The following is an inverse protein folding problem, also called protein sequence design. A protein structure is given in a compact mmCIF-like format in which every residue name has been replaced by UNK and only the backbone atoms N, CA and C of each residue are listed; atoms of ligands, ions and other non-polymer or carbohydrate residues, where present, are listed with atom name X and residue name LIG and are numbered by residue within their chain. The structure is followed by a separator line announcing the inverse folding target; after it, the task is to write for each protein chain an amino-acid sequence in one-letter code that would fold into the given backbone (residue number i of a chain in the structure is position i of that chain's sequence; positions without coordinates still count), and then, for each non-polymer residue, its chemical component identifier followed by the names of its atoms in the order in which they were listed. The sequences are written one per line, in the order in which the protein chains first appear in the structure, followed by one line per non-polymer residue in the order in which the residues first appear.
data_IF_757484870969
#
_entry.id   IF_757484870969
#
_cell.length_a   1.000
_cell.length_b   1.000
_cell.length_c   1.000
_cell.angle_alpha   90.00
_cell.angle_beta   90.00
_cell.angle_gamma   90.00
#
_symmetry.space_group_name_H-M   'P 1'
#
loop_
_entity.id
_entity.type
_entity.pdbx_description
1 polymer ?
#
# COMPACT_ATOMS: atom_id res chain seq x y z
N UNK A 1 -21.59 -16.75 -11.65
CA UNK A 1 -19.87 -17.27 -11.39
C UNK A 1 -18.96 -15.94 -11.59
N UNK A 2 -19.30 -15.36 -12.99
CA UNK A 2 -18.57 -13.61 -13.08
C UNK A 2 -18.11 -13.16 -11.94
N UNK A 3 -19.18 -12.86 -11.22
CA UNK A 3 -19.14 -11.91 -10.15
C UNK A 3 -18.40 -12.49 -8.94
N UNK A 4 -18.33 -13.40 -8.43
CA UNK A 4 -17.60 -14.03 -7.51
C UNK A 4 -16.15 -13.83 -8.42
N UNK A 5 -15.79 -14.14 -9.38
CA UNK A 5 -14.22 -14.19 -9.74
C UNK A 5 -14.04 -12.78 -9.91
N UNK A 6 -14.85 -12.02 -10.44
CA UNK A 6 -14.13 -10.40 -10.13
C UNK A 6 -14.21 -9.91 -9.05
N UNK A 7 -15.02 -9.92 -8.25
CA UNK A 7 -14.91 -9.60 -6.37
C UNK A 7 -13.48 -10.55 -6.05
N UNK A 8 -13.05 -11.30 -6.17
CA UNK A 8 -11.83 -12.27 -5.77
C UNK A 8 -10.73 -11.68 -6.44
N UNK A 9 -10.44 -11.12 -7.31
CA UNK A 9 -9.66 -10.49 -8.46
C UNK A 9 -9.16 -9.30 -7.65
N UNK A 10 -9.99 -8.47 -7.48
CA UNK A 10 -10.09 -7.16 -7.04
C UNK A 10 -9.39 -7.52 -5.50
N UNK A 11 -10.24 -8.21 -4.29
CA UNK A 11 -9.81 -8.55 -2.88
C UNK A 11 -8.13 -9.24 -2.86
N UNK A 12 -7.31 -9.94 -3.92
CA UNK A 12 -6.34 -10.53 -3.95
C UNK A 12 -5.39 -9.21 -4.94
N UNK A 13 -5.73 -8.79 -5.45
CA UNK A 13 -5.11 -7.10 -5.98
C UNK A 13 -4.73 -6.55 -5.15
N UNK A 14 -6.23 -5.86 -3.86
CA UNK A 14 -5.83 -4.60 -3.01
C UNK A 14 -4.58 -5.87 -1.94
N UNK A 15 -4.51 -7.07 -1.81
CA UNK A 15 -3.84 -7.55 -0.45
C UNK A 15 -2.36 -7.63 -0.98
N UNK A 16 -2.30 -7.89 -2.87
CA UNK A 16 -1.50 -7.69 -3.18
C UNK A 16 -0.33 -6.61 -3.12
N UNK A 17 -1.44 -5.66 -3.29
CA UNK A 17 -1.01 -4.28 -3.43
C UNK A 17 -0.56 -3.99 -1.78
N UNK A 18 -0.76 -3.79 -0.75
CA UNK A 18 -0.57 -3.70 0.42
C UNK A 18 0.85 -4.74 0.64
N UNK A 19 1.02 -5.96 0.21
CA UNK A 19 2.64 -6.33 0.53
C UNK A 19 3.76 -5.60 -0.60
N UNK A 20 3.13 -5.09 -1.61
CA UNK A 20 4.39 -4.14 -2.34
C UNK A 20 4.36 -2.99 -1.76
N UNK A 21 3.56 -2.46 -1.19
CA UNK A 21 3.53 -1.09 -0.45
C UNK A 21 4.39 -1.46 1.25
N UNK A 22 4.20 -2.74 1.60
CA UNK A 22 5.32 -2.98 2.80
C UNK A 22 6.75 -3.47 2.67
N UNK A 23 6.97 -3.69 1.27
CA UNK A 23 8.07 -3.82 0.74
C UNK A 23 9.11 -2.47 0.62
N UNK A 24 8.03 -1.62 0.11
CA UNK A 24 9.00 -0.23 -0.23
C UNK A 24 8.83 0.45 0.84
N UNK A 25 8.25 0.73 2.08
CA UNK A 25 7.96 1.22 3.30
C UNK A 25 8.54 0.64 4.13
N UNK A 26 8.93 -0.50 4.48
CA UNK A 26 9.70 -1.40 5.23
C UNK A 26 10.83 -1.78 5.23
N UNK A 27 10.84 -2.85 4.08
CA UNK A 27 12.07 -3.23 3.65
C UNK A 27 13.28 -2.77 2.85
N UNK A 28 14.25 -3.61 2.08
CA UNK A 28 15.42 -2.97 1.23
C UNK A 28 15.31 -1.57 1.28
N UNK A 29 14.46 -1.05 0.42
CA UNK A 29 14.41 0.50 -0.30
C UNK A 29 14.78 1.56 1.29
N UNK A 30 13.71 1.18 2.02
CA UNK A 30 14.28 2.22 2.61
C UNK A 30 15.62 2.14 3.83
N UNK A 31 15.60 1.10 3.74
CA UNK A 31 16.99 0.82 4.12
C UNK A 31 18.40 1.75 3.45
N UNK A 32 18.13 1.55 2.15
CA UNK A 32 18.80 2.07 0.89
C UNK A 32 18.82 3.38 1.11
N UNK A 33 17.85 4.12 1.44
CA UNK A 33 17.53 5.75 1.20
C UNK A 33 17.96 6.29 2.85
N UNK A 34 17.90 5.51 4.23
CA UNK A 34 18.61 5.68 5.21
C UNK A 34 20.24 5.81 4.76
N UNK A 35 20.87 4.54 4.12
CA UNK A 35 22.39 4.51 4.04
C UNK A 35 22.68 6.15 3.13
N UNK A 36 21.87 6.42 2.27
CA UNK A 36 22.13 7.36 1.53
C UNK A 36 21.91 8.86 2.08
N UNK A 37 21.54 8.85 3.48
CA UNK A 37 21.97 10.04 4.70
C UNK A 37 22.96 10.12 4.74
N UNK A 38 24.19 9.08 4.75
CA UNK A 38 25.21 9.61 5.19
C UNK A 38 26.02 10.52 4.34
N UNK A 39 25.74 10.48 2.91
CA UNK A 39 25.99 11.50 2.03
C UNK A 39 25.62 12.82 1.55
N UNK A 40 24.38 12.92 2.93
CA UNK A 40 23.81 14.45 3.01
C UNK A 40 22.40 14.28 2.18
N UNK A 41 21.88 14.99 3.06
CA UNK A 41 20.08 15.37 2.50
C UNK A 41 19.33 15.56 1.22
N UNK A 42 20.50 15.84 0.42
CA UNK A 42 20.44 15.98 -1.30
C UNK A 42 20.22 14.45 -1.88
N UNK A 43 20.80 13.43 -1.68
CA UNK A 43 20.91 11.97 -2.28
C UNK A 43 20.09 11.57 -1.46
N UNK A 44 19.67 11.81 0.16
CA UNK A 44 18.36 10.68 0.80
C UNK A 44 17.22 11.31 -0.25
N UNK A 45 16.99 12.88 -0.66
CA UNK A 45 15.40 13.58 -1.65
C UNK A 45 15.76 12.54 -2.56
N UNK A 46 16.54 12.45 -3.15
CA UNK A 46 16.68 11.88 -4.93
C UNK A 46 16.78 10.71 -4.57
N UNK A 47 17.21 9.63 -3.48
CA UNK A 47 16.87 8.45 -3.85
C UNK A 47 15.82 7.97 -3.19
N UNK A 48 14.67 9.05 -2.45
CA UNK A 48 13.45 8.58 -1.82
C UNK A 48 12.63 8.77 -2.94
N UNK A 49 12.70 10.06 -3.48
CA UNK A 49 11.92 10.16 -4.85
C UNK A 49 11.99 8.73 -5.79
N UNK A 50 13.35 8.39 -6.29
CA UNK A 50 13.68 7.41 -7.21
C UNK A 50 12.74 5.91 -6.79
N UNK A 51 12.93 6.01 -5.71
CA UNK A 51 12.30 4.30 -5.17
C UNK A 51 10.74 5.06 -4.82
N UNK A 52 10.23 6.03 -4.83
CA UNK A 52 8.72 6.14 -4.84
C UNK A 52 8.40 6.36 -5.88
N UNK A 53 9.27 7.03 -7.29
CA UNK A 53 8.35 6.08 -8.59
C UNK A 53 8.31 5.08 -9.12
N UNK A 54 9.31 4.25 -8.44
CA UNK A 54 9.84 2.52 -9.16
C UNK A 54 8.92 2.40 -8.03
N UNK A 55 8.63 2.45 -7.04
CA UNK A 55 7.31 1.78 -6.37
C UNK A 55 6.04 1.81 -6.65
N UNK A 56 5.52 2.36 -7.38
CA UNK A 56 4.05 2.97 -8.42
C UNK A 56 3.62 1.38 -9.58
N UNK A 57 4.79 0.88 -10.22
CA UNK A 57 4.65 0.02 -11.13
C UNK A 57 4.47 -1.26 -10.62
N UNK A 58 4.40 -2.08 -9.39
CA UNK A 58 3.59 -3.24 -9.25
C UNK A 58 2.59 -2.99 -8.85
N UNK A 59 1.89 -2.11 -8.31
CA UNK A 59 0.55 -1.71 -7.99
C UNK A 59 -0.58 -1.25 -9.44
N UNK A 60 0.16 -0.91 -10.28
CA UNK A 60 -0.52 -0.15 -11.70
C UNK A 60 -0.64 -1.53 -12.35
N UNK A 61 0.35 -2.45 -12.74
CA UNK A 61 0.54 -3.83 -13.36
C UNK A 61 -0.77 -4.75 -12.33
N UNK A 62 -1.24 -4.94 -11.11
CA UNK A 62 -1.81 -5.39 -10.38
C UNK A 62 -3.00 -5.28 -10.83
N UNK A 63 -3.31 -3.60 -10.64
CA UNK A 63 -4.51 -3.13 -10.78
C UNK A 63 -5.47 -3.52 -12.41
N UNK A 64 -4.13 -3.21 -13.36
CA UNK A 64 -4.97 -3.49 -14.56
C UNK A 64 -4.98 -4.89 -15.13
N UNK A 65 -4.19 -5.62 -14.25
CA UNK A 65 -4.72 -7.42 -14.48
C UNK A 65 -6.09 -7.46 -14.05
N UNK A 66 -6.20 -7.03 -12.74
CA UNK A 66 -7.79 -7.23 -12.30
C UNK A 66 -8.38 -6.86 -13.04
N UNK A 67 -8.32 -5.68 -13.25
CA UNK A 67 -9.76 -4.80 -14.58
C UNK A 67 -9.77 -5.60 -15.38
N UNK A 68 -8.73 -6.71 -16.18
CA UNK A 68 -8.82 -7.19 -17.22
C UNK A 68 -9.50 -8.19 -16.95
N UNK A 69 -9.27 -8.96 -16.15
CA UNK A 69 -10.09 -10.09 -15.52
C UNK A 69 -11.50 -10.14 -15.44
N UNK A 70 -11.57 -8.67 -14.37
CA UNK A 70 -13.15 -8.90 -14.27
C UNK A 70 -13.75 -8.26 -15.37
N UNK A 71 -13.53 -7.69 -16.12
CA UNK A 71 -14.20 -7.20 -17.14
C UNK A 71 -14.59 -7.78 -18.32
N UNK A 72 -13.37 -9.50 -18.24
CA UNK A 72 -13.72 -10.79 -19.24
C UNK A 72 -14.97 -11.93 -18.23
N UNK A 73 -15.15 -11.96 -17.14
CA UNK A 73 -15.73 -12.10 -16.26
C UNK A 73 -17.17 -11.77 -16.31
N UNK A 74 -17.37 -10.59 -16.14
CA UNK A 74 -18.62 -9.95 -16.09
C UNK A 74 -18.89 -8.05 -16.86
N UNK A 75 -17.67 -7.89 -17.64
CA UNK A 75 -17.74 -6.61 -18.27
C UNK A 75 -17.72 -5.32 -17.74
N UNK A 76 -18.50 -4.51 -17.76
CA UNK A 76 -18.35 -3.31 -16.65
C UNK A 76 -18.39 -3.31 -15.14
N UNK A 77 -20.03 -4.31 -15.20
CA UNK A 77 -20.04 -4.57 -13.78
C UNK A 77 -19.36 -5.50 -12.98
N UNK A 78 -18.52 -6.34 -13.52
CA UNK A 78 -17.28 -7.14 -12.88
C UNK A 78 -16.60 -6.16 -12.34
N UNK A 79 -15.86 -5.02 -13.27
CA UNK A 79 -14.45 -4.13 -12.90
C UNK A 79 -15.58 -3.44 -11.83
N UNK A 80 -16.44 -2.92 -11.64
CA UNK A 80 -16.89 -1.95 -10.24
C UNK A 80 -16.98 -3.34 -8.91
N UNK A 81 -17.42 -4.61 -9.53
CA UNK A 81 -17.51 -5.05 -8.48
C UNK A 81 -15.63 -5.96 -8.10
N UNK A 82 -14.95 -5.52 -8.82
CA UNK A 82 -13.31 -5.72 -8.52
C UNK A 82 -12.96 -4.75 -7.51
N UNK A 83 -13.52 -3.49 -7.77
CA UNK A 83 -13.60 -2.29 -6.95
C UNK A 83 -14.11 -2.32 -5.13
N UNK A 84 -15.58 -3.46 -5.33
CA UNK A 84 -16.45 -3.57 -3.94
C UNK A 84 -14.99 -4.63 -3.04
N UNK A 85 -14.60 -5.60 -4.03
CA UNK A 85 -14.19 -6.80 -3.47
C UNK A 85 -12.71 -6.07 -3.01
N UNK A 86 -12.12 -5.19 -3.64
CA UNK A 86 -10.53 -4.76 -3.12
C UNK A 86 -10.82 -3.81 -1.95
N UNK A 87 -12.46 -3.12 -1.70
CA UNK A 87 -12.74 -2.43 -0.20
C UNK A 87 -13.35 -3.20 0.50
N UNK A 88 -13.11 -4.91 0.61
CA UNK A 88 -13.78 -5.17 1.14
C UNK A 88 -13.35 -5.95 2.48
N UNK A 89 -12.58 -5.53 2.63
CA UNK A 89 -11.47 -5.71 4.17
C UNK A 89 -11.52 -4.22 4.72
N UNK A 90 -12.10 -3.48 4.13
CA UNK A 90 -11.33 -1.52 4.63
C UNK A 90 -11.97 -1.51 5.81
N UNK A 91 -12.68 -2.26 6.79
CA UNK A 91 -12.45 -2.18 7.97
C UNK A 91 -11.63 -2.09 9.03
N UNK A 92 -10.57 -3.63 8.07
CA UNK A 92 -9.50 -3.84 9.21
C UNK A 92 -8.34 -2.59 8.65
N UNK A 93 -8.63 -2.74 7.15
CA UNK A 93 -7.65 -1.85 6.65
C UNK A 93 -7.39 -0.04 7.44
N UNK A 94 -8.86 0.48 7.48
CA UNK A 94 -9.05 1.60 8.13
C UNK A 94 -8.53 1.48 9.46
N UNK A 95 -8.84 0.32 10.59
CA UNK A 95 -8.66 0.60 11.59
C UNK A 95 -6.72 -0.08 12.04
N UNK A 96 -5.66 -0.42 10.86
CA UNK A 96 -4.48 -0.16 11.04
C UNK A 96 -4.33 1.04 10.83
N UNK A 97 -4.64 2.07 9.73
CA UNK A 97 -4.30 3.11 9.61
C UNK A 97 -4.27 3.85 10.60
N UNK A 98 -5.71 4.42 11.33
CA UNK A 98 -6.13 4.71 12.35
C UNK A 98 -4.82 4.74 13.66
N UNK A 99 -4.24 3.54 13.59
CA UNK A 99 -3.53 2.67 14.73
C UNK A 99 -2.20 3.55 14.48
N UNK A 100 -1.53 3.43 13.57
CA UNK A 100 -0.65 4.63 13.15
C UNK A 100 -0.29 5.95 14.24
N UNK A 101 -1.48 7.14 13.86
CA UNK A 101 -1.41 8.55 14.67
C UNK A 101 -1.78 8.60 15.85
N UNK A 102 -2.09 7.22 16.30
CA UNK A 102 -2.83 7.04 18.16
C UNK A 102 -1.14 6.80 18.59
N UNK A 103 -0.27 5.95 18.07
CA UNK A 103 0.18 5.21 18.76
C UNK A 103 1.57 6.86 18.42
N UNK A 104 1.91 7.28 17.56
CA UNK A 104 2.54 8.56 17.17
C UNK A 104 2.49 9.54 18.28
N UNK A 105 1.17 9.69 18.41
CA UNK A 105 0.61 11.11 19.51
C UNK A 105 1.21 10.66 21.05
N UNK A 106 0.87 9.09 21.64
CA UNK A 106 1.04 8.37 22.42
C UNK A 106 2.54 8.54 22.69
N UNK A 107 3.39 8.17 21.82
CA UNK A 107 5.07 8.31 21.86
C UNK A 107 5.19 9.68 22.50
N UNK A 108 4.69 10.75 21.38
CA UNK A 108 5.03 12.24 21.92
C UNK A 108 5.07 12.59 23.05
N UNK A 109 3.61 11.95 23.47
CA UNK A 109 2.92 12.15 24.92
C UNK A 109 4.07 11.61 26.09
N UNK A 110 4.88 10.48 25.99
CA UNK A 110 5.77 9.85 26.71
C UNK A 110 7.29 10.56 26.96
N UNK A 111 7.41 11.12 25.21
CA UNK A 111 8.59 11.97 25.41
C UNK A 111 8.21 13.34 26.34
N UNK A 112 7.06 13.53 25.83
CA UNK A 112 7.52 15.23 26.50
C UNK A 112 6.88 15.05 28.20
N UNK A 113 6.68 14.15 28.63
CA UNK A 113 6.33 13.68 29.74
C UNK A 113 7.81 13.32 30.58
N UNK A 114 8.52 13.01 29.80
CA UNK A 114 9.80 12.14 30.39
C UNK A 114 9.75 11.03 31.41
N UNK A 115 8.30 10.04 30.62
CA UNK A 115 7.88 8.79 31.19
C UNK A 115 8.88 7.90 30.46
N UNK A 116 10.14 7.20 30.37
CA UNK A 116 10.52 5.79 30.22
C UNK A 116 10.11 4.65 30.42
#
# INVERSE_FOLDING_TARGET
MGAFYSTVAGLTAGVLIGFSTNYYTIKRPIRIISDSAITGPATTIITGIAFGLESTFFPMVLLSLSMLISYYFAGIYGVSLSGVGLLSILGTILSLDAYGPIADNAGGIAEMTKQE
#
